data_IF_301396507215
#
_entry.id   IF_301396507215
#
_cell.length_a   1.000
_cell.length_b   1.000
_cell.length_c   1.000
_cell.angle_alpha   90.00
_cell.angle_beta   90.00
_cell.angle_gamma   90.00
#
_symmetry.space_group_name_H-M   'P 1'
#
loop_
_entity.id
_entity.type
_entity.pdbx_description
1 polymer ?
#
# COMPACT_ATOMS: atom_id res chain seq x y z
N UNK A 1 4.46 -1.19 20.93
CA UNK A 1 3.89 -1.07 19.46
C UNK A 1 3.61 -0.03 19.67
N UNK A 2 4.09 1.85 19.03
CA UNK A 2 2.83 2.89 18.88
C UNK A 2 1.34 2.81 18.01
N UNK A 3 0.47 3.45 18.48
CA UNK A 3 -0.81 3.23 17.97
C UNK A 3 -0.55 3.54 16.20
N UNK A 4 0.54 4.56 16.08
CA UNK A 4 0.66 5.00 14.49
C UNK A 4 1.24 4.09 13.94
N UNK A 5 2.49 3.00 14.48
CA UNK A 5 2.91 2.45 13.59
C UNK A 5 1.83 1.25 13.05
N UNK A 6 1.09 0.58 14.13
CA UNK A 6 0.03 -0.13 14.08
C UNK A 6 -0.90 -0.17 12.65
N UNK A 7 -1.45 1.20 13.05
CA UNK A 7 -1.94 2.02 11.39
C UNK A 7 -1.27 1.67 10.50
N UNK A 8 -0.39 2.27 10.30
CA UNK A 8 0.66 2.34 9.44
C UNK A 8 1.38 1.22 9.03
N UNK A 9 1.07 -0.09 9.02
CA UNK A 9 0.50 -1.35 8.97
C UNK A 9 0.03 -2.00 8.76
N UNK A 10 -1.57 -1.46 9.22
CA UNK A 10 -2.68 -1.87 9.07
C UNK A 10 -3.35 -1.14 6.99
N UNK A 11 -2.62 -0.06 7.20
CA UNK A 11 -3.28 1.28 5.85
C UNK A 11 -1.47 0.32 4.83
N UNK A 12 -0.92 -0.20 5.20
CA UNK A 12 -0.02 -0.77 4.11
C UNK A 12 -0.68 -2.33 3.43
N UNK A 13 -1.36 -2.92 4.14
CA UNK A 13 -2.43 -3.88 4.07
C UNK A 13 -3.95 -3.48 2.88
N UNK A 14 -4.29 -2.64 3.79
CA UNK A 14 -5.99 -1.99 3.55
C UNK A 14 -6.00 -1.19 1.98
N UNK A 15 -4.49 -0.15 1.77
CA UNK A 15 -4.21 0.49 0.59
C UNK A 15 -4.38 -0.21 -0.71
N UNK A 16 -3.41 -1.57 -0.58
CA UNK A 16 -3.18 -2.21 -2.00
C UNK A 16 -4.48 -2.82 -2.15
N UNK A 17 -5.22 -4.09 -1.02
CA UNK A 17 -6.10 -4.99 -0.95
C UNK A 17 -7.28 -3.78 -1.88
N UNK A 18 -7.80 -2.52 -1.43
CA UNK A 18 -8.34 -1.56 -2.00
C UNK A 18 -8.38 -1.92 -3.48
N UNK A 19 -6.77 -1.14 -3.82
CA UNK A 19 -6.45 -0.66 -5.61
C UNK A 19 -6.70 -2.18 -6.36
N UNK A 20 -6.08 -3.28 -5.68
CA UNK A 20 -6.15 -4.53 -6.51
C UNK A 20 -7.84 -4.81 -6.65
N UNK A 21 -8.97 -4.89 -5.81
CA UNK A 21 -10.20 -4.77 -5.77
C UNK A 21 -10.89 -3.84 -7.24
N UNK A 22 -10.42 -3.12 -6.68
CA UNK A 22 -10.69 -1.89 -7.45
C UNK A 22 -9.97 -2.14 -9.20
N UNK A 23 -9.15 -2.74 -9.37
CA UNK A 23 -8.18 -3.17 -10.72
C UNK A 23 -9.30 -4.34 -11.31
N UNK A 24 -9.58 -5.17 -10.08
CA UNK A 24 -10.76 -5.99 -10.90
C UNK A 24 -11.65 -5.57 -11.51
N UNK A 25 -12.12 -5.14 -10.95
CA UNK A 25 -13.43 -4.36 -11.11
C UNK A 25 -13.39 -3.46 -12.80
N UNK A 26 -12.86 -2.87 -12.83
CA UNK A 26 -12.44 -2.07 -13.91
C UNK A 26 -12.19 -3.00 -15.28
N UNK A 27 -10.87 -4.46 -14.81
CA UNK A 27 -10.99 -5.21 -16.19
C UNK A 27 -12.17 -6.19 -16.21
N UNK A 28 -12.80 -6.55 -15.06
CA UNK A 28 -14.41 -6.89 -15.29
C UNK A 28 -15.04 -6.06 -16.64
N UNK A 29 -14.89 -4.69 -16.08
CA UNK A 29 -16.17 -3.70 -16.68
C UNK A 29 -15.46 -3.58 -18.02
N UNK A 30 -14.06 -3.95 -18.68
CA UNK A 30 -13.54 -3.77 -19.97
C UNK A 30 -13.40 -4.82 -20.65
N UNK A 31 -13.80 -6.17 -19.92
CA UNK A 31 -13.66 -7.37 -20.27
C UNK A 31 -12.29 -7.71 -20.93
N UNK A 32 -11.25 -7.53 -19.99
CA UNK A 32 -10.31 -8.12 -19.68
C UNK A 32 -9.76 -9.12 -19.60
N UNK A 33 -8.77 -10.17 -19.52
CA UNK A 33 -8.70 -11.96 -19.28
C UNK A 33 -7.82 -11.20 -17.90
N UNK A 34 -8.19 -11.39 -16.95
CA UNK A 34 -8.71 -11.55 -15.67
C UNK A 34 -6.96 -12.52 -15.30
N UNK A 35 -6.05 -11.91 -15.19
CA UNK A 35 -4.46 -12.52 -14.97
C UNK A 35 -4.46 -12.39 -13.48
N UNK A 36 -4.36 -13.11 -12.73
CA UNK A 36 -4.27 -13.94 -11.10
C UNK A 36 -2.44 -13.19 -10.87
N UNK A 37 -1.59 -13.46 -11.35
CA UNK A 37 -0.14 -13.02 -11.68
C UNK A 37 -0.24 -11.30 -11.69
N UNK A 38 -1.19 -10.79 -12.64
CA UNK A 38 -0.93 -9.42 -12.34
C UNK A 38 -1.25 -8.64 -11.54
N UNK A 39 -2.58 -8.86 -10.73
CA UNK A 39 -3.15 -8.78 -9.52
C UNK A 39 -2.33 -8.53 -8.42
N UNK A 40 -1.34 -9.88 -8.38
CA UNK A 40 -0.59 -10.47 -7.39
C UNK A 40 0.48 -9.37 -7.63
N UNK A 41 1.29 -8.78 -8.68
CA UNK A 41 2.34 -8.33 -8.80
C UNK A 41 1.57 -6.79 -8.29
N UNK A 42 0.74 -6.46 -8.83
CA UNK A 42 0.15 -5.09 -8.19
C UNK A 42 0.09 -4.95 -6.71
N UNK A 43 -0.44 -6.03 -6.25
CA UNK A 43 -0.92 -6.02 -4.39
C UNK A 43 0.69 -5.73 -3.88
N UNK A 44 1.31 -6.66 -4.61
CA UNK A 44 2.93 -6.61 -3.68
C UNK A 44 3.57 -5.57 -4.14
N UNK A 45 3.52 -5.01 -5.21
CA UNK A 45 4.19 -3.79 -5.44
C UNK A 45 3.65 -2.14 -4.99
N UNK A 46 2.60 -2.56 -4.40
CA UNK A 46 1.38 -1.18 -3.64
C UNK A 46 2.03 -1.52 -1.96
N UNK A 47 1.97 -2.76 -2.03
CA UNK A 47 2.24 -3.09 -0.38
C UNK A 47 3.64 -2.30 0.22
N UNK A 48 4.71 -3.16 -1.01
CA UNK A 48 6.29 -3.16 -0.78
C UNK A 48 6.54 -1.21 -0.89
N UNK A 49 5.59 -0.34 -1.85
CA UNK A 49 5.91 0.92 -1.92
C UNK A 49 5.23 1.68 -0.77
N UNK A 50 4.43 1.49 -0.11
CA UNK A 50 3.78 1.36 1.00
C UNK A 50 4.87 1.39 2.17
N UNK A 51 5.31 0.27 2.21
CA UNK A 51 6.31 -0.22 3.74
C UNK A 51 7.64 0.58 3.45
N UNK A 52 8.30 0.08 1.97
CA UNK A 52 9.64 0.97 1.84
C UNK A 52 9.77 2.68 1.98
N UNK A 53 8.75 3.20 1.41
CA UNK A 53 8.88 4.63 1.37
C UNK A 53 8.42 5.49 2.21
N UNK A 54 6.94 4.90 2.36
CA UNK A 54 6.26 5.81 3.97
C UNK A 54 6.85 5.33 5.14
N UNK A 55 7.40 4.02 5.73
CA UNK A 55 8.39 4.07 6.55
C UNK A 55 9.55 4.60 7.10
N UNK A 56 10.45 4.82 5.90
CA UNK A 56 11.20 5.82 6.36
C UNK A 56 10.95 7.24 6.34
N UNK A 57 9.99 7.46 5.61
CA UNK A 57 9.51 9.06 5.57
C UNK A 57 9.10 9.68 6.86
N UNK A 58 8.02 8.44 7.38
CA UNK A 58 7.55 8.87 8.67
C UNK A 58 8.55 8.81 10.02
N UNK A 59 9.81 7.72 9.53
CA UNK A 59 10.91 8.29 10.26
C UNK A 59 11.17 9.82 10.12
N UNK A 60 11.66 10.19 9.31
CA UNK A 60 12.74 11.52 9.08
C UNK A 60 11.59 12.60 9.44
N UNK A 61 10.01 12.62 8.89
CA UNK A 61 9.21 13.46 9.66
C UNK A 61 8.90 13.71 11.07
N UNK A 62 9.06 12.44 11.72
CA UNK A 62 9.81 12.50 13.56
C UNK A 62 10.73 13.12 13.44
N UNK A 63 11.66 12.88 12.91
CA UNK A 63 13.04 13.30 13.59
C UNK A 63 13.32 15.00 13.35
N UNK A 64 12.47 15.29 12.04
CA UNK A 64 12.64 16.61 11.70
C UNK A 64 11.85 17.69 12.83
N UNK A 65 10.93 17.22 13.70
CA UNK A 65 9.88 17.45 14.66
C UNK A 65 10.54 17.46 15.57
N UNK A 66 11.71 16.52 16.22
CA UNK A 66 12.56 16.27 17.23
C UNK A 66 13.58 17.37 17.79
N UNK A 67 14.12 17.72 16.32
CA UNK A 67 15.13 18.63 16.50
C UNK A 67 15.09 19.94 16.13
N UNK A 68 13.39 20.05 16.97
CA UNK A 68 12.52 22.21 16.41
C UNK A 68 12.36 21.93 17.59
#
# INVERSE_FOLDING_TARGET
MSDKLKRLLLWSLVFPTIVTILRIFIDIILGENIELLSYTALFLGTATAGLIIVGPLMYLVSKSKEEK
#
